data_IF_262948197081
#
_entry.id   IF_262948197081
#
_cell.length_a   1.000
_cell.length_b   1.000
_cell.length_c   1.000
_cell.angle_alpha   90.00
_cell.angle_beta   90.00
_cell.angle_gamma   90.00
#
_symmetry.space_group_name_H-M   'P 1'
#
loop_
_entity.id
_entity.type
_entity.pdbx_description
1 polymer ?
#
# COMPACT_ATOMS: atom_id res chain seq x y z
N UNK A 1 -18.30 -10.24 13.18
CA UNK A 1 -17.41 -10.05 12.57
C UNK A 1 -16.26 -9.70 12.95
N UNK A 2 -14.49 -10.26 13.28
CA UNK A 2 -13.73 -9.64 13.87
C UNK A 2 -12.98 -9.16 12.93
N UNK A 3 -12.38 -7.92 13.23
CA UNK A 3 -11.84 -7.16 12.21
C UNK A 3 -10.16 -7.57 12.19
N UNK A 4 -9.36 -7.80 10.65
CA UNK A 4 -8.44 -8.12 11.19
C UNK A 4 -7.32 -6.71 11.09
N UNK A 5 -6.31 -6.96 12.10
CA UNK A 5 -5.42 -5.75 11.90
C UNK A 5 -4.70 -5.15 10.88
N UNK A 6 -4.30 -4.14 10.41
CA UNK A 6 -3.67 -3.92 9.10
C UNK A 6 -2.69 -4.62 9.14
N UNK A 7 -1.75 -4.96 10.15
CA UNK A 7 -0.38 -5.56 10.15
C UNK A 7 -0.59 -7.40 9.96
N UNK A 8 -1.65 -7.67 9.96
CA UNK A 8 -1.78 -9.05 9.74
C UNK A 8 -2.61 -9.51 8.31
N UNK A 9 -2.89 -7.78 7.59
CA UNK A 9 -3.55 -8.09 6.15
C UNK A 9 -2.57 -8.38 5.31
N UNK A 10 -2.65 -9.16 4.10
CA UNK A 10 -1.74 -9.38 3.34
C UNK A 10 -2.05 -8.43 2.08
N UNK A 11 -3.09 -7.78 1.92
CA UNK A 11 -3.52 -6.87 1.54
C UNK A 11 -4.57 -5.47 1.55
N UNK A 12 -3.78 -4.13 1.50
CA UNK A 12 -4.44 -3.38 2.38
C UNK A 12 -5.30 -1.63 1.22
N UNK A 13 -6.31 -1.64 1.49
CA UNK A 13 -6.55 -0.48 1.03
C UNK A 13 -5.36 0.99 0.61
N UNK A 14 -5.69 1.63 -0.06
CA UNK A 14 -4.83 3.10 0.28
C UNK A 14 -4.76 3.33 1.44
N UNK A 15 -6.11 3.70 1.93
CA UNK A 15 -6.46 4.36 3.57
C UNK A 15 -5.70 3.69 3.84
N UNK A 16 -5.67 2.43 4.32
CA UNK A 16 -5.14 1.72 5.15
C UNK A 16 -3.48 1.47 5.00
N UNK A 17 -3.17 1.85 3.90
CA UNK A 17 -1.83 1.89 3.84
C UNK A 17 -1.08 2.92 4.35
N UNK A 18 -1.88 4.49 4.03
CA UNK A 18 -1.40 5.57 4.33
C UNK A 18 -1.39 5.73 6.12
N UNK A 19 -2.82 4.97 6.85
CA UNK A 19 -2.50 4.99 8.11
C UNK A 19 -0.72 4.04 8.49
N UNK A 20 -0.75 2.89 7.97
CA UNK A 20 0.25 1.96 8.22
C UNK A 20 1.67 2.35 8.19
N UNK A 21 1.98 3.66 7.35
CA UNK A 21 3.27 3.73 6.56
C UNK A 21 3.62 4.87 7.16
N UNK A 22 2.39 6.54 7.86
CA UNK A 22 2.39 7.47 7.37
C UNK A 22 2.58 8.65 6.69
N UNK A 23 2.26 7.53 5.17
CA UNK A 23 2.48 8.25 3.79
C UNK A 23 0.94 9.11 3.49
N UNK A 24 1.01 9.96 2.78
CA UNK A 24 -0.30 10.53 2.53
C UNK A 24 -0.98 9.57 1.72
N UNK A 25 -2.48 9.48 1.33
CA UNK A 25 -3.08 8.55 0.32
C UNK A 25 -2.78 9.33 -0.93
N UNK A 26 -2.60 11.20 -0.96
CA UNK A 26 -2.36 10.87 -2.71
C UNK A 26 -0.67 10.92 -3.15
N UNK A 27 0.11 10.81 -2.36
CA UNK A 27 1.40 10.18 -2.18
C UNK A 27 1.31 8.96 -2.92
N UNK A 28 0.42 8.10 -1.91
CA UNK A 28 0.24 6.78 -2.61
C UNK A 28 -0.24 6.40 -3.72
N UNK A 29 -1.41 6.95 -4.05
CA UNK A 29 -1.97 7.30 -5.25
C UNK A 29 -0.91 7.57 -6.47
N UNK A 30 -0.10 8.45 -6.01
CA UNK A 30 1.04 8.01 -7.29
C UNK A 30 1.75 7.37 -7.36
N UNK A 31 2.19 6.72 -6.35
CA UNK A 31 3.39 5.73 -6.29
C UNK A 31 2.24 4.63 -7.25
N UNK A 32 1.03 4.29 -6.78
CA UNK A 32 0.46 2.88 -7.30
C UNK A 32 0.20 3.54 -9.25
N UNK A 33 0.15 4.28 -9.51
CA UNK A 33 -0.30 4.74 -10.68
C UNK A 33 1.16 4.89 -11.82
N UNK A 34 2.45 4.30 -10.66
CA UNK A 34 3.49 4.10 -11.96
C UNK A 34 3.66 2.67 -12.77
N UNK A 35 4.16 2.49 -13.50
CA UNK A 35 4.34 0.71 -14.37
C UNK A 35 4.98 -0.02 -13.69
N UNK A 36 6.04 0.78 -12.48
CA UNK A 36 7.29 -0.09 -12.22
C UNK A 36 6.17 -0.26 -11.01
N UNK A 37 4.96 -0.16 -10.37
CA UNK A 37 4.84 -0.33 -9.31
C UNK A 37 4.51 -1.89 -8.72
N UNK A 38 5.44 -2.22 -7.94
CA UNK A 38 5.26 -4.17 -8.20
C UNK A 38 4.46 -4.36 -6.71
N UNK A 39 4.34 -3.16 -5.51
CA UNK A 39 3.08 -3.40 -4.66
C UNK A 39 2.24 -2.91 -4.89
N UNK A 40 1.02 -2.94 -5.72
CA UNK A 40 -0.02 -2.92 -6.67
C UNK A 40 -1.14 -4.19 -6.67
N UNK A 41 -1.99 -4.27 -6.18
CA UNK A 41 -2.79 -5.30 -6.76
C UNK A 41 -4.36 -4.61 -7.10
N UNK A 42 -4.00 -4.47 -8.85
CA UNK A 42 -5.59 -3.99 -9.26
C UNK A 42 -6.73 -5.25 -8.98
N UNK A 43 -7.66 -5.09 -8.48
CA UNK A 43 -9.05 -6.18 -7.81
C UNK A 43 -9.84 -5.19 -8.80
N UNK A 44 -10.38 -5.57 -10.01
CA UNK A 44 -11.71 -4.94 -10.91
C UNK A 44 -11.18 -3.64 -10.74
N UNK A 45 -11.88 -2.31 -10.39
CA UNK A 45 -11.60 -0.99 -10.06
C UNK A 45 -10.76 -0.84 -9.09
N UNK A 46 -10.83 -1.34 -7.78
CA UNK A 46 -10.15 -0.97 -6.60
C UNK A 46 -8.75 -1.40 -6.59
N UNK A 47 -7.87 -0.55 -6.25
CA UNK A 47 -6.28 -0.43 -6.23
C UNK A 47 -6.19 -1.06 -4.39
N UNK A 48 -5.36 -2.11 -4.40
CA UNK A 48 -5.00 -2.87 -3.04
C UNK A 48 -3.27 -2.67 -3.18
N UNK A 49 -2.74 -2.93 -1.60
CA UNK A 49 -1.32 -2.40 -1.78
C UNK A 49 -1.27 -3.62 -1.15
N UNK A 50 -0.23 -4.34 -1.68
CA UNK A 50 0.69 -5.66 -1.20
C UNK A 50 1.29 -5.45 0.23
N UNK A 51 1.19 -5.80 1.09
CA UNK A 51 1.41 -5.33 2.58
C UNK A 51 3.22 -5.24 2.24
N UNK A 52 3.55 -6.63 2.31
CA UNK A 52 5.05 -7.25 2.07
C UNK A 52 5.49 -6.80 1.09
N UNK A 53 5.19 -7.08 -0.14
CA UNK A 53 6.11 -5.80 -1.21
C UNK A 53 6.31 -3.94 -0.91
N UNK A 54 5.47 -3.79 -0.29
CA UNK A 54 5.42 -2.38 0.03
C UNK A 54 6.00 -2.36 1.12
N UNK A 55 6.11 -2.94 2.15
CA UNK A 55 7.14 -2.89 3.42
C UNK A 55 8.74 -2.96 2.64
N UNK A 56 8.79 -3.94 2.44
CA UNK A 56 10.35 -3.89 0.94
C UNK A 56 10.57 -2.43 0.49
N UNK A 57 9.75 -1.92 -0.30
CA UNK A 57 9.57 -0.61 -0.78
C UNK A 57 10.17 0.24 -0.11
N UNK A 58 9.38 0.34 1.04
CA UNK A 58 9.38 1.68 1.74
C UNK A 58 11.29 1.50 2.62
N UNK A 59 11.25 -0.03 3.09
CA UNK A 59 12.33 -0.09 3.31
C UNK A 59 14.09 0.54 2.87
N UNK A 60 13.61 -0.09 1.14
CA UNK A 60 14.80 0.36 0.28
C UNK A 60 14.91 2.40 0.10
N UNK A 61 13.90 3.19 0.79
CA UNK A 61 13.69 4.44 -0.06
C UNK A 61 14.13 5.48 1.58
N UNK A 62 14.69 6.26 1.12
CA UNK A 62 15.09 7.36 1.97
C UNK A 62 14.50 8.35 2.42
N UNK A 63 13.55 8.57 1.16
CA UNK A 63 12.38 9.55 0.67
C UNK A 63 11.86 9.16 -0.37
N UNK A 64 10.75 9.63 -0.12
CA UNK A 64 9.13 9.76 -0.66
C UNK A 64 9.12 11.28 -1.63
#
# INVERSE_FOLDING_TARGET
MKEVPIWEKSNLSLEEAAAYSSIGTNKLRDLTNEKDCRFVLWVGNKCLIKRRLFDQFIEQMYSI
#
